data_IF_492686211732
#
_entry.id   IF_492686211732
#
_cell.length_a   1.000
_cell.length_b   1.000
_cell.length_c   1.000
_cell.angle_alpha   90.00
_cell.angle_beta   90.00
_cell.angle_gamma   90.00
#
_symmetry.space_group_name_H-M   'P 1'
#
loop_
_entity.id
_entity.type
_entity.pdbx_description
1 polymer ?
#
# COMPACT_ATOMS: atom_id res chain seq x y z
N UNK A 1 19.54 2.69 -4.96
CA UNK A 1 19.40 1.64 -6.04
C UNK A 1 18.31 0.76 -4.86
N UNK A 2 17.01 0.64 -5.29
CA UNK A 2 15.89 -0.51 -5.05
C UNK A 2 16.28 -1.65 -4.48
N UNK A 3 15.50 -2.19 -3.28
CA UNK A 3 15.93 -3.78 -2.89
C UNK A 3 15.21 -4.57 -3.68
N UNK A 4 16.17 -6.40 -4.16
CA UNK A 4 15.24 -6.81 -4.77
C UNK A 4 13.45 -7.26 -4.84
N UNK A 5 12.84 -7.61 -5.68
CA UNK A 5 11.63 -8.17 -5.23
C UNK A 5 11.32 -8.84 -4.53
N UNK A 6 12.20 -10.21 -4.61
CA UNK A 6 12.33 -11.24 -3.70
C UNK A 6 12.70 -10.46 -2.17
N UNK A 7 13.39 -9.56 -1.60
CA UNK A 7 13.31 -8.68 -0.52
C UNK A 7 11.98 -8.40 -0.49
N UNK A 8 11.82 -7.30 -1.34
CA UNK A 8 10.57 -6.67 -0.84
C UNK A 8 9.01 -8.17 -0.27
N UNK A 9 8.88 -9.02 -1.12
CA UNK A 9 7.72 -10.36 -0.73
C UNK A 9 8.21 -10.85 0.04
N UNK A 10 9.76 -11.18 0.68
CA UNK A 10 10.19 -11.61 2.07
C UNK A 10 9.56 -10.97 3.31
N UNK A 11 10.01 -9.79 3.20
CA UNK A 11 9.40 -8.40 4.17
C UNK A 11 7.92 -8.55 4.61
N UNK A 12 7.36 -8.86 2.94
CA UNK A 12 5.81 -8.70 3.44
C UNK A 12 5.13 -9.84 4.03
N UNK A 13 5.81 -11.36 3.98
CA UNK A 13 5.32 -12.37 4.58
C UNK A 13 5.77 -12.23 5.96
N UNK A 14 6.92 -11.42 6.20
CA UNK A 14 7.29 -11.58 7.50
C UNK A 14 6.61 -10.45 8.29
N UNK A 15 5.83 -9.57 7.65
CA UNK A 15 4.75 -8.47 8.21
C UNK A 15 3.60 -9.03 8.95
N UNK A 16 3.08 -10.03 7.72
CA UNK A 16 1.97 -10.63 7.84
C UNK A 16 2.03 -11.80 8.85
N UNK A 17 2.89 -12.29 8.64
CA UNK A 17 2.93 -13.87 9.31
C UNK A 17 2.32 -13.85 10.43
N UNK A 18 1.92 -13.29 11.33
CA UNK A 18 0.66 -13.13 12.97
C UNK A 18 -0.52 -13.04 12.67
N UNK A 19 -0.76 -12.45 11.17
CA UNK A 19 -2.63 -12.00 11.45
C UNK A 19 -2.58 -13.13 10.12
N UNK A 20 -3.87 -13.91 10.24
CA UNK A 20 -4.52 -15.03 9.75
C UNK A 20 -5.01 -14.63 9.13
N UNK A 21 -5.51 -13.17 8.84
CA UNK A 21 -6.65 -11.96 7.85
C UNK A 21 -6.07 -11.66 7.00
N UNK A 22 -5.25 -11.60 6.53
CA UNK A 22 -4.04 -11.25 5.59
C UNK A 22 -3.52 -12.01 5.07
N UNK A 23 -3.42 -12.07 3.61
CA UNK A 23 -2.96 -13.12 3.03
C UNK A 23 -2.24 -12.54 1.54
N UNK A 24 -1.04 -12.82 1.56
CA UNK A 24 -0.10 -12.44 0.40
C UNK A 24 -0.72 -12.81 -0.92
N UNK A 25 -0.33 -11.93 -2.10
CA UNK A 25 -0.82 -12.03 -3.38
C UNK A 25 0.17 -11.88 -4.07
N UNK A 26 0.38 -12.73 -5.17
CA UNK A 26 1.71 -12.25 -6.37
C UNK A 26 0.75 -12.07 -7.86
N UNK A 27 -0.14 -11.86 -7.64
CA UNK A 27 -0.95 -12.00 -8.86
C UNK A 27 -0.58 -10.65 -9.97
N UNK A 28 -0.35 -9.43 -9.20
CA UNK A 28 0.68 -8.37 -9.95
C UNK A 28 2.45 -8.64 -10.36
N UNK A 29 2.67 -9.70 -9.52
CA UNK A 29 4.68 -9.67 -9.76
C UNK A 29 4.03 -11.18 -10.42
N UNK A 30 3.37 -11.79 -10.95
CA UNK A 30 3.35 -12.78 -12.48
C UNK A 30 2.59 -12.04 -13.61
N UNK A 31 2.59 -10.45 -13.63
CA UNK A 31 2.43 -10.11 -14.96
C UNK A 31 3.41 -9.39 -15.44
N UNK A 32 3.54 -9.61 -16.35
CA UNK A 32 4.55 -9.03 -17.32
C UNK A 32 4.32 -7.35 -17.96
N UNK A 33 5.44 -6.22 -17.63
CA UNK A 33 5.42 -5.08 -18.18
C UNK A 33 4.40 -4.32 -16.88
N UNK A 34 3.61 -3.17 -16.96
CA UNK A 34 3.28 -2.19 -16.62
C UNK A 34 2.06 -2.55 -15.49
N UNK A 35 1.61 -2.65 -14.14
CA UNK A 35 0.80 -2.88 -13.34
C UNK A 35 -0.24 -2.04 -13.02
N UNK A 36 -1.18 -2.81 -13.58
CA UNK A 36 -2.54 -1.36 -13.44
C UNK A 36 -3.50 -2.28 -12.31
N UNK A 37 -4.63 -1.23 -11.55
CA UNK A 37 -5.09 -1.69 -10.76
C UNK A 37 -6.62 -2.14 -11.28
N UNK A 38 -7.07 -1.19 -12.36
CA UNK A 38 -7.84 -2.25 -12.96
C UNK A 38 -7.78 -3.75 -13.60
N UNK A 39 -6.58 -3.96 -13.91
CA UNK A 39 -6.10 -5.02 -14.85
C UNK A 39 -6.21 -6.21 -13.14
N UNK A 40 -5.40 -5.57 -12.03
CA UNK A 40 -5.33 -7.04 -11.05
C UNK A 40 -7.34 -6.63 -10.33
N UNK A 41 -8.01 -5.83 -10.99
CA UNK A 41 -9.12 -6.08 -10.03
C UNK A 41 -9.86 -6.97 -11.17
N UNK A 42 -9.93 -7.10 -12.01
CA UNK A 42 -9.96 -8.24 -13.05
C UNK A 42 -10.24 -9.31 -12.95
N UNK A 43 -8.70 -9.41 -12.70
CA UNK A 43 -8.33 -10.80 -12.15
C UNK A 43 -8.66 -11.63 -11.08
N UNK A 44 -8.83 -10.75 -10.20
CA UNK A 44 -9.72 -11.21 -8.76
C UNK A 44 -10.91 -11.59 -8.85
N UNK A 45 -11.80 -10.34 -9.20
CA UNK A 45 -13.28 -10.57 -9.81
C UNK A 45 -13.34 -12.06 -10.29
N UNK A 46 -12.80 -12.23 -11.55
CA UNK A 46 -12.84 -13.40 -12.40
C UNK A 46 -12.31 -14.80 -11.36
N UNK A 47 -11.89 -14.63 -10.36
CA UNK A 47 -11.18 -16.15 -9.58
C UNK A 47 -12.48 -16.13 -8.41
N UNK A 48 -12.51 -14.98 -7.81
CA UNK A 48 -14.08 -15.07 -7.26
C UNK A 48 -15.13 -14.21 -7.37
N UNK A 49 -16.27 -14.63 -8.13
CA UNK A 49 -17.46 -13.73 -8.56
C UNK A 49 -18.26 -13.35 -7.35
N UNK A 50 -18.39 -14.12 -6.22
CA UNK A 50 -18.97 -14.09 -5.05
C UNK A 50 -18.41 -13.01 -3.88
N UNK A 51 -17.02 -12.64 -3.93
CA UNK A 51 -16.39 -11.51 -3.32
C UNK A 51 -17.33 -9.50 -3.47
N UNK A 52 -16.78 -9.32 -2.72
CA UNK A 52 -17.28 -7.84 -2.87
C UNK A 52 -15.59 -7.24 -2.47
N UNK A 53 -15.69 -6.18 -3.24
CA UNK A 53 -13.85 -5.84 -3.55
C UNK A 53 -14.13 -4.47 -2.87
N UNK A 54 -12.85 -4.33 -1.72
CA UNK A 54 -12.90 -2.89 -1.48
C UNK A 54 -11.11 -2.82 -1.73
N UNK A 55 -11.31 -1.40 -2.00
CA UNK A 55 -9.48 -1.01 -2.51
C UNK A 55 -9.38 0.11 -1.73
N UNK A 56 -8.37 -0.49 -0.85
CA UNK A 56 -7.88 1.03 0.31
C UNK A 56 -6.77 2.11 -0.37
N UNK A 57 -7.16 2.80 -0.64
CA UNK A 57 -5.80 4.26 -0.96
C UNK A 57 -5.92 5.19 0.01
N UNK A 58 -4.84 5.83 -0.19
CA UNK A 58 -4.99 7.47 -0.29
C UNK A 58 -5.52 8.57 -0.49
N UNK A 59 -5.84 9.46 -0.14
CA UNK A 59 -6.44 10.69 -0.52
C UNK A 59 -6.22 11.01 -1.20
N UNK A 60 -4.51 11.38 -1.64
CA UNK A 60 -4.14 11.70 -3.12
C UNK A 60 -4.04 10.55 -4.28
N UNK A 61 -4.26 9.75 -3.59
CA UNK A 61 -4.40 8.63 -4.86
C UNK A 61 -6.00 8.82 -5.56
N UNK A 62 -6.85 8.88 -4.06
CA UNK A 62 -8.13 9.71 -4.84
C UNK A 62 -8.58 10.90 -5.74
N UNK A 63 -7.39 11.84 -5.50
CA UNK A 63 -7.70 13.32 -6.08
C UNK A 63 -6.83 12.73 -7.37
N UNK A 64 -6.24 11.42 -7.82
CA UNK A 64 -5.61 11.10 -9.20
C UNK A 64 -6.36 9.88 -9.70
N UNK A 65 -7.16 9.50 -9.11
CA UNK A 65 -7.92 7.70 -9.64
C UNK A 65 -8.42 8.61 -11.15
N UNK A 66 -8.26 9.70 -11.18
CA UNK A 66 -9.04 10.12 -13.02
C UNK A 66 -8.04 9.66 -13.87
N UNK A 67 -7.06 9.81 -13.15
CA UNK A 67 -5.60 9.68 -13.93
C UNK A 67 -5.58 8.57 -14.70
N UNK A 68 -5.66 6.97 -14.07
CA UNK A 68 -5.19 5.70 -13.87
C UNK A 68 -5.97 5.09 -15.32
N UNK A 69 -5.42 4.05 -15.43
CA UNK A 69 -6.14 3.25 -16.62
C UNK A 69 -7.97 3.07 -16.40
N UNK A 70 -8.63 3.47 -17.17
CA UNK A 70 -9.85 2.90 -16.87
C UNK A 70 -10.41 2.98 -15.73
N UNK A 71 -10.43 3.92 -14.95
CA UNK A 71 -10.66 4.43 -13.78
C UNK A 71 -12.80 4.56 -13.78
N UNK A 72 -13.20 4.11 -14.29
CA UNK A 72 -15.00 3.91 -14.21
C UNK A 72 -14.85 2.55 -14.14
N UNK A 73 -14.12 1.79 -14.71
CA UNK A 73 -14.12 -0.16 -14.11
C UNK A 73 -13.70 -0.53 -13.09
N UNK A 74 -12.75 0.38 -12.57
CA UNK A 74 -12.47 0.06 -11.01
C UNK A 74 -13.53 -0.30 -10.00
N UNK A 75 -14.30 1.23 -10.06
CA UNK A 75 -15.64 1.75 -9.51
C UNK A 75 -16.96 0.37 -9.61
N UNK A 76 -16.84 -0.12 -10.99
CA UNK A 76 -17.40 -1.19 -10.91
C UNK A 76 -17.36 -2.25 -10.26
N UNK A 77 -15.99 -2.78 -9.77
CA UNK A 77 -15.56 -3.95 -9.43
C UNK A 77 -15.34 -4.12 -8.15
N UNK A 78 -14.76 -2.64 -7.59
CA UNK A 78 -14.39 -2.85 -5.99
C UNK A 78 -15.15 -1.38 -5.52
N UNK A 79 -15.61 -1.01 -4.29
CA UNK A 79 -15.85 0.07 -3.27
C UNK A 79 -14.44 0.82 -2.89
N UNK A 80 -14.16 1.80 -2.98
CA UNK A 80 -13.36 2.29 -2.27
C UNK A 80 -13.05 2.88 -1.01
N UNK A 81 -11.79 2.69 0.28
CA UNK A 81 -11.96 2.28 1.59
C UNK A 81 -10.63 4.05 1.02
N UNK A 82 -11.06 5.22 1.85
CA UNK A 82 -9.68 6.13 1.38
C UNK A 82 -9.49 6.70 2.95
N UNK A 83 -8.30 6.44 3.74
CA UNK A 83 -7.29 6.78 4.46
C UNK A 83 -7.16 8.47 4.31
N UNK A 84 -7.36 9.09 5.51
CA UNK A 84 -6.53 10.16 5.18
C UNK A 84 -5.67 10.67 6.09
N UNK A 85 -4.35 11.45 5.87
CA UNK A 85 -3.66 11.50 6.81
C UNK A 85 -3.80 13.00 7.77
N UNK A 86 -4.15 14.21 6.75
CA UNK A 86 -4.07 15.54 7.49
C UNK A 86 -5.34 16.61 6.41
N UNK A 87 -5.96 15.44 5.54
CA UNK A 87 -6.55 16.57 4.58
C UNK A 87 -8.10 17.41 5.33
N UNK A 88 -8.21 18.60 4.60
CA UNK A 88 -9.47 19.46 5.11
C UNK A 88 -10.52 18.13 4.40
N UNK A 89 -10.97 17.92 5.46
CA UNK A 89 -12.78 16.59 5.65
C UNK A 89 -13.87 17.46 4.13
N UNK A 90 -13.57 18.66 4.00
CA UNK A 90 -15.01 19.17 3.42
C UNK A 90 -14.08 19.36 1.87
N UNK A 91 -12.78 19.12 1.41
CA UNK A 91 -12.22 19.27 0.05
C UNK A 91 -12.64 17.44 -0.20
N UNK A 92 -12.21 16.85 0.45
CA UNK A 92 -12.35 15.23 0.38
C UNK A 92 -13.87 15.03 0.02
N UNK A 93 -14.58 15.38 1.14
CA UNK A 93 -16.21 15.00 0.85
C UNK A 93 -16.23 15.26 -0.44
N UNK A 94 -16.04 16.20 -1.09
CA UNK A 94 -16.82 17.11 -2.42
C UNK A 94 -16.23 16.46 -3.54
N UNK A 95 -14.62 15.29 -3.19
CA UNK A 95 -14.45 14.99 -4.34
C UNK A 95 -15.44 13.68 -4.37
N UNK A 96 -15.70 12.97 -3.09
CA UNK A 96 -15.83 11.83 -3.16
C UNK A 96 -17.74 12.11 -3.82
N UNK A 97 -18.29 12.94 -3.22
CA UNK A 97 -19.54 13.41 -4.00
C UNK A 97 -19.10 13.30 -5.25
N UNK A 98 -18.51 13.99 -5.93
CA UNK A 98 -17.99 14.08 -6.94
C UNK A 98 -17.70 12.97 -8.07
N UNK A 99 -16.85 11.99 -7.60
CA UNK A 99 -16.63 11.00 -8.28
C UNK A 99 -18.06 9.45 -7.83
N UNK A 100 -18.65 9.66 -6.96
CA UNK A 100 -19.78 8.85 -6.70
C UNK A 100 -20.66 8.64 -7.69
N UNK A 101 -20.53 10.05 -7.94
CA UNK A 101 -21.90 10.86 -9.25
C UNK A 101 -21.27 10.62 -10.46
N UNK A 102 -20.29 10.37 -10.85
CA UNK A 102 -19.82 10.42 -11.78
C UNK A 102 -19.64 9.02 -12.34
N UNK A 103 -19.31 7.90 -11.35
CA UNK A 103 -18.46 6.14 -11.66
C UNK A 103 -20.12 5.69 -10.94
N UNK A 104 -20.69 6.24 -10.52
CA UNK A 104 -22.09 5.48 -9.69
C UNK A 104 -21.03 4.15 -9.22
N UNK A 105 -20.03 4.55 -7.79
CA UNK A 105 -19.43 3.83 -7.05
C UNK A 105 -19.90 3.97 -5.52
N UNK A 106 -18.83 3.60 -5.09
CA UNK A 106 -19.34 3.71 -3.48
C UNK A 106 -18.02 4.00 -2.71
N UNK A 107 -17.53 4.97 -2.09
CA UNK A 107 -16.14 5.63 -1.57
C UNK A 107 -16.78 6.02 -0.07
N UNK A 108 -16.25 5.05 0.99
CA UNK A 108 -16.00 5.64 2.47
C UNK A 108 -14.82 5.58 3.01
N UNK A 109 -14.96 6.88 4.05
CA UNK A 109 -13.76 6.94 5.01
C UNK A 109 -13.25 6.07 5.73
N UNK A 110 -12.03 5.73 5.98
CA UNK A 110 -11.43 4.89 6.49
C UNK A 110 -11.27 5.63 7.73
N UNK A 111 -11.45 5.07 8.31
CA UNK A 111 -11.11 6.02 10.16
C UNK A 111 -10.09 4.96 10.71
N UNK A 112 -8.97 5.75 10.67
CA UNK A 112 -7.90 5.11 11.27
C UNK A 112 -6.84 6.56 12.11
N UNK A 113 -5.91 5.97 13.08
CA UNK A 113 -5.16 6.89 13.59
C UNK A 113 -4.28 7.56 12.50
N UNK A 114 -3.89 8.62 12.57
CA UNK A 114 -2.56 9.48 12.12
C UNK A 114 -1.70 8.87 12.25
N UNK A 115 -0.83 8.01 11.61
CA UNK A 115 0.83 7.40 12.00
C UNK A 115 1.32 8.15 10.98
N UNK A 116 2.13 9.30 11.45
CA UNK A 116 3.11 9.96 10.57
C UNK A 116 4.51 9.42 10.43
N UNK A 117 4.63 7.92 9.66
CA UNK A 117 5.30 7.24 9.37
C UNK A 117 5.09 7.15 7.54
N UNK A 118 6.61 7.14 7.15
CA UNK A 118 6.69 7.31 5.87
C UNK A 118 7.70 6.15 5.45
N UNK A 119 7.53 5.19 4.30
CA UNK A 119 8.75 3.94 3.98
C UNK A 119 10.08 4.91 3.81
N UNK A 120 9.91 6.57 2.92
CA UNK A 120 11.55 7.14 2.95
C UNK A 120 12.00 7.38 4.59
N UNK A 121 11.32 7.79 5.27
CA UNK A 121 11.80 7.59 6.26
C UNK A 121 12.25 6.66 7.28
N UNK A 122 11.97 5.75 6.80
CA UNK A 122 12.42 4.36 7.59
C UNK A 122 13.65 3.89 6.66
N UNK A 123 13.83 4.22 5.83
CA UNK A 123 15.08 4.06 4.64
C UNK A 123 15.79 5.09 4.77
N UNK A 124 15.36 6.09 5.58
CA UNK A 124 16.51 7.10 5.36
C UNK A 124 17.22 6.62 7.96
N UNK A 125 16.09 6.20 7.67
CA UNK A 125 16.91 6.15 9.24
C UNK A 125 17.93 4.41 9.34
N UNK A 126 17.87 3.52 8.44
CA UNK A 126 18.82 2.67 8.20
C UNK A 126 19.63 3.01 7.47
N UNK A 127 19.62 3.86 6.46
CA UNK A 127 21.25 4.86 6.36
C UNK A 127 21.73 5.34 7.21
N UNK A 128 21.50 5.92 7.86
CA UNK A 128 21.96 7.14 8.53
C UNK A 128 22.65 6.31 10.20
N UNK A 129 21.98 4.90 10.16
CA UNK A 129 22.36 4.10 11.32
C UNK A 129 21.17 4.24 12.31
N UNK A 130 20.21 4.85 12.36
CA UNK A 130 18.73 5.23 13.44
C UNK A 130 18.06 4.48 13.76
N UNK A 131 17.78 4.33 14.64
CA UNK A 131 16.64 2.88 14.91
C UNK A 131 15.49 2.65 14.21
N UNK A 132 14.94 1.83 14.03
CA UNK A 132 13.74 1.73 13.37
C UNK A 132 12.82 0.55 14.19
N UNK A 133 13.34 0.18 15.49
CA UNK A 133 12.38 -0.45 16.23
C UNK A 133 10.93 0.13 16.39
N UNK A 134 9.88 -0.18 16.68
CA UNK A 134 8.82 0.33 16.97
C UNK A 134 7.54 0.87 15.69
N UNK A 135 8.91 1.42 14.40
CA UNK A 135 8.16 1.26 13.15
C UNK A 135 8.12 0.39 12.06
N UNK A 136 8.22 -0.76 12.78
CA UNK A 136 8.41 -2.09 12.04
C UNK A 136 7.94 -3.47 12.71
N UNK A 137 7.45 -4.25 12.48
CA UNK A 137 7.68 -5.71 13.25
C UNK A 137 9.28 -6.36 13.16
N UNK A 138 9.65 -6.61 14.52
CA UNK A 138 11.10 -7.13 14.80
C UNK A 138 11.44 -8.01 13.95
N UNK A 139 10.54 -8.99 12.94
CA UNK A 139 11.28 -10.26 12.64
C UNK A 139 11.56 -9.54 10.96
N UNK A 140 10.59 -8.18 10.36
CA UNK A 140 11.57 -7.44 9.59
C UNK A 140 12.38 -6.73 9.38
N UNK A 141 12.50 -5.99 10.15
CA UNK A 141 13.61 -5.16 11.20
C UNK A 141 14.97 -6.31 11.15
N UNK A 142 14.90 -7.87 11.83
CA UNK A 142 15.90 -8.87 11.62
C UNK A 142 16.33 -9.06 10.17
N UNK A 143 15.41 -9.06 9.06
CA UNK A 143 15.68 -9.05 7.94
C UNK A 143 16.48 -8.27 7.05
N UNK A 144 15.76 -6.26 7.92
CA UNK A 144 16.49 -5.93 6.94
C UNK A 144 17.93 -5.67 7.65
N UNK A 145 18.42 -5.83 8.74
CA UNK A 145 19.71 -5.76 9.04
C UNK A 145 20.35 -7.50 8.75
N UNK A 146 20.00 -8.66 8.34
CA UNK A 146 20.50 -9.55 8.33
C UNK A 146 21.41 -9.36 6.42
N UNK A 147 20.30 -8.76 5.62
CA UNK A 147 20.51 -8.59 4.37
C UNK A 147 20.88 -7.09 4.02
N UNK A 148 21.61 -6.63 5.12
CA UNK A 148 22.45 -5.02 4.74
C UNK A 148 21.56 -4.51 4.01
N UNK A 149 19.91 -4.50 3.76
CA UNK A 149 19.17 -3.47 3.01
C UNK A 149 19.11 -2.21 3.55
N UNK A 150 19.06 -1.19 2.29
CA UNK A 150 19.06 0.43 2.71
C UNK A 150 20.32 0.96 3.50
N UNK A 151 21.62 0.07 3.48
CA UNK A 151 22.68 0.43 4.36
C UNK A 151 22.57 0.43 5.53
N UNK A 152 21.93 -0.48 5.97
CA UNK A 152 21.59 -0.87 7.35
C UNK A 152 22.78 -1.09 8.52
N UNK A 153 23.82 -1.73 8.18
CA UNK A 153 24.97 -2.04 8.35
C UNK A 153 26.46 -1.56 8.42
N UNK A 154 26.11 0.09 7.68
CA UNK A 154 26.85 0.66 7.30
C UNK A 154 28.01 1.91 8.33
N UNK A 155 27.14 1.89 9.33
CA UNK A 155 27.64 2.67 10.67
C UNK A 155 27.90 2.30 11.82
N UNK A 156 27.44 0.84 12.14
CA UNK A 156 27.46 0.26 13.13
C UNK A 156 29.26 -0.28 13.76
N UNK A 157 29.85 -0.57 12.25
CA UNK A 157 31.18 -0.79 12.73
C UNK A 157 32.02 0.61 12.95
N UNK A 158 31.67 1.53 12.82
CA UNK A 158 32.23 2.72 13.29
C UNK A 158 32.21 3.36 14.78
N UNK A 159 31.29 2.83 15.41
CA UNK A 159 31.19 2.84 16.78
C UNK A 159 31.93 2.15 18.37
#
# INVERSE_FOLDING_TARGET
GGVSEKNRVDMIKLAIRDFPYFKFSDIELKREGTTYTVDTLRELTKQDTDCRYYFIMGADSLYQIETWKDPGQIFTMADILVATRNDSRSALDAQIDYLEEKYDGKIYHLSSPSIEISSNDIRKRCSNGSSIHFFLPEDVIDYIERNDLYGSTADRRKA
#
